data_IF_707824466971
#
_entry.id   IF_707824466971
#
_cell.length_a   1.000
_cell.length_b   1.000
_cell.length_c   1.000
_cell.angle_alpha   90.00
_cell.angle_beta   90.00
_cell.angle_gamma   90.00
#
_symmetry.space_group_name_H-M   'P 1'
#
loop_
_entity.id
_entity.type
_entity.pdbx_description
1 polymer ?
#
# COMPACT_ATOMS: atom_id res chain seq x y z
N UNK A 1 -18.54 -3.42 -6.98
CA UNK A 1 -17.00 -4.42 -6.30
C UNK A 1 -16.21 -3.28 -6.27
N UNK A 2 -15.99 -2.23 -6.82
CA UNK A 2 -14.77 -1.52 -7.42
C UNK A 2 -13.85 -1.10 -6.33
N UNK A 3 -14.11 -0.52 -5.06
CA UNK A 3 -13.57 0.06 -3.78
C UNK A 3 -12.47 -0.97 -3.10
N UNK A 4 -13.26 -2.22 -3.13
CA UNK A 4 -12.32 -3.70 -3.22
C UNK A 4 -11.14 -4.09 -4.18
N UNK A 5 -12.15 -3.79 -5.32
CA UNK A 5 -10.53 -4.43 -5.84
C UNK A 5 -9.59 -3.13 -6.67
N UNK A 6 -9.41 -1.93 -6.33
CA UNK A 6 -8.98 -0.89 -6.37
C UNK A 6 -7.96 -0.96 -4.76
N UNK A 7 -8.65 -1.22 -3.97
CA UNK A 7 -7.76 -1.52 -2.73
C UNK A 7 -6.95 -2.44 -2.84
N UNK A 8 -7.48 -3.48 -3.15
CA UNK A 8 -5.80 -4.80 -3.52
C UNK A 8 -5.46 -4.49 -4.30
N UNK A 9 -5.48 -3.89 -5.15
CA UNK A 9 -4.74 -3.32 -6.32
C UNK A 9 -3.66 -2.69 -5.58
N UNK A 10 -3.75 -1.65 -5.02
CA UNK A 10 -2.89 -0.54 -4.42
C UNK A 10 -1.63 -0.75 -3.65
N UNK A 11 -2.67 -2.08 -2.27
CA UNK A 11 -1.85 -2.72 -1.66
C UNK A 11 -1.01 -3.53 -2.30
N UNK A 12 -1.22 -4.54 -3.49
CA UNK A 12 -0.24 -4.70 -4.28
C UNK A 12 1.13 -3.85 -4.82
N UNK A 13 0.87 -3.16 -5.40
CA UNK A 13 1.97 -2.09 -6.00
C UNK A 13 2.61 -1.80 -4.64
N UNK A 14 2.19 -1.58 -3.61
CA UNK A 14 2.86 -1.45 -2.61
C UNK A 14 3.84 -2.47 -2.04
N UNK A 15 3.64 -3.68 -1.94
CA UNK A 15 4.59 -4.50 -1.73
C UNK A 15 5.41 -4.90 -2.85
N UNK A 16 4.70 -4.84 -3.85
CA UNK A 16 5.62 -5.07 -5.11
C UNK A 16 7.06 -3.79 -5.11
N UNK A 17 6.56 -2.67 -4.59
CA UNK A 17 7.59 -1.37 -4.21
C UNK A 17 8.47 -1.96 -3.39
N UNK A 18 7.74 -2.13 -2.01
CA UNK A 18 8.61 -2.47 -0.88
C UNK A 18 9.83 -3.52 -1.62
N UNK A 19 8.90 -4.49 -2.16
CA UNK A 19 9.98 -5.75 -2.05
C UNK A 19 11.54 -5.19 -3.33
N UNK A 20 10.85 -4.58 -4.28
CA UNK A 20 12.35 -3.80 -4.83
C UNK A 20 13.19 -2.90 -3.88
N UNK A 21 12.79 -2.21 -2.92
CA UNK A 21 13.54 -1.37 -2.16
C UNK A 21 14.37 -2.46 -1.15
N UNK A 22 13.80 -3.29 -1.21
CA UNK A 22 14.23 -4.53 0.08
C UNK A 22 15.27 -5.20 -0.86
N UNK A 23 14.94 -5.57 -1.84
CA UNK A 23 16.41 -6.14 -3.05
C UNK A 23 17.49 -5.01 -3.03
N UNK A 24 17.23 -3.89 -3.35
CA UNK A 24 18.17 -2.44 -3.47
C UNK A 24 18.66 -2.31 -2.35
N UNK A 25 17.90 -2.52 -0.93
CA UNK A 25 19.15 -2.36 0.05
C UNK A 25 19.91 -2.98 0.91
N UNK A 26 19.93 -4.79 0.15
CA UNK A 26 21.06 -5.94 0.42
C UNK A 26 20.16 -6.23 1.83
N UNK A 27 19.44 -5.94 2.43
CA UNK A 27 18.99 -6.37 3.58
C UNK A 27 17.97 -6.33 4.12
N UNK A 28 17.41 -6.86 5.02
CA UNK A 28 16.15 -6.98 5.60
C UNK A 28 15.67 -5.54 6.00
N UNK A 29 14.37 -4.93 5.82
CA UNK A 29 13.69 -3.65 6.48
C UNK A 29 13.34 -3.88 7.01
N UNK A 30 13.44 -3.85 8.47
CA UNK A 30 12.71 -3.76 9.53
C UNK A 30 11.87 -2.42 9.77
N UNK A 31 10.49 -2.86 9.39
CA UNK A 31 9.74 -1.34 9.53
C UNK A 31 9.17 -1.76 10.58
N UNK A 32 8.95 -0.71 11.67
CA UNK A 32 7.87 -1.01 12.81
C UNK A 32 7.06 -1.14 12.72
N UNK A 33 6.08 -1.53 13.81
CA UNK A 33 4.77 -2.16 12.93
C UNK A 33 3.92 -0.24 13.15
N UNK A 34 4.37 0.49 14.19
CA UNK A 34 3.80 1.71 14.43
C UNK A 34 3.67 2.51 13.07
N UNK A 35 4.67 2.31 12.26
CA UNK A 35 5.16 2.93 11.02
C UNK A 35 3.94 1.91 9.85
N UNK A 36 4.09 0.99 9.62
CA UNK A 36 3.23 -0.06 9.00
C UNK A 36 1.61 0.49 8.89
N UNK A 37 1.27 -0.32 9.87
CA UNK A 37 -0.06 0.27 10.12
C UNK A 37 -0.96 1.44 9.26
N UNK A 38 -0.12 2.83 9.73
CA UNK A 38 -0.75 3.77 9.34
C UNK A 38 -0.32 4.05 7.44
N UNK A 39 0.69 3.65 7.01
CA UNK A 39 0.64 3.22 5.72
C UNK A 39 -0.17 2.18 4.95
N UNK A 40 -0.62 1.64 5.43
CA UNK A 40 -1.63 0.61 5.16
C UNK A 40 -3.05 1.43 4.96
N UNK A 41 -3.51 1.92 5.78
CA UNK A 41 -4.71 2.97 6.41
C UNK A 41 -4.39 3.92 5.21
N UNK A 42 -3.29 4.50 5.20
CA UNK A 42 -3.05 5.74 4.48
C UNK A 42 -3.42 4.97 2.45
N UNK A 43 -2.64 4.11 2.29
CA UNK A 43 -3.31 3.21 0.95
C UNK A 43 -4.37 3.02 1.20
N UNK A 44 -5.11 2.33 1.81
CA UNK A 44 -6.59 2.42 1.72
C UNK A 44 -7.43 3.69 2.04
N UNK A 45 -6.98 4.42 2.50
CA UNK A 45 -7.65 6.13 2.70
C UNK A 45 -7.82 6.69 0.80
N UNK A 46 -6.33 6.58 0.30
CA UNK A 46 -6.70 7.04 -1.15
C UNK A 46 -6.78 6.07 -1.90
N UNK A 47 -7.19 4.65 -1.96
CA UNK A 47 -7.84 3.92 -2.84
C UNK A 47 -9.62 4.21 -2.53
N UNK A 48 -10.08 4.53 -1.30
CA UNK A 48 -11.22 4.95 -0.97
C UNK A 48 -11.63 6.53 -1.84
N UNK A 49 -10.90 6.94 -1.62
CA UNK A 49 -11.25 8.81 -2.21
C UNK A 49 -11.04 8.28 -3.58
N UNK A 50 -10.39 7.64 -4.22
CA UNK A 50 -10.08 7.69 -5.37
C UNK A 50 -11.30 7.00 -6.45
N UNK A 51 -11.91 6.05 -5.47
CA UNK A 51 -13.13 5.55 -6.19
C UNK A 51 -14.79 6.33 -5.77
N UNK A 52 -14.14 6.98 -4.37
CA UNK A 52 -15.70 8.43 -4.53
C UNK A 52 -15.27 9.35 -5.36
N UNK A 53 -14.23 9.91 -5.94
CA UNK A 53 -14.01 11.10 -6.73
C UNK A 53 -14.38 10.48 -8.00
N UNK A 54 -14.63 9.39 -8.75
CA UNK A 54 -14.55 9.10 -10.23
C UNK A 54 -16.45 8.56 -9.81
N UNK A 55 -17.07 8.51 -9.13
CA UNK A 55 -18.21 8.06 -9.00
C UNK A 55 -19.38 9.39 -9.53
#
# INVERSE_FOLDING_TARGET
>A
MELFGRGCLYSLIFVGVMFVLAIMAGGHITIPWFIFLPIIAFIWYLAYKKTNEKD
#
